data_IF_354390109559
#
_entry.id   IF_354390109559
#
_cell.length_a   1.000
_cell.length_b   1.000
_cell.length_c   1.000
_cell.angle_alpha   90.00
_cell.angle_beta   90.00
_cell.angle_gamma   90.00
#
_symmetry.space_group_name_H-M   'P 1'
#
loop_
_entity.id
_entity.type
_entity.pdbx_description
1 polymer ?
#
# COMPACT_ATOMS: atom_id res chain seq x y z
N UNK A 1 -35.69 27.75 -47.59
CA UNK A 1 -35.94 26.79 -47.82
C UNK A 1 -35.35 25.21 -48.14
N UNK A 2 -33.44 25.82 -47.64
CA UNK A 2 -32.46 24.88 -47.70
C UNK A 2 -32.26 23.66 -47.06
N UNK A 3 -32.79 23.63 -45.53
CA UNK A 3 -32.51 23.07 -44.02
C UNK A 3 -33.53 21.73 -43.94
N UNK A 4 -34.46 21.84 -44.50
CA UNK A 4 -35.66 20.75 -44.30
C UNK A 4 -35.31 19.28 -45.48
N UNK A 5 -34.81 19.61 -46.33
CA UNK A 5 -34.25 19.00 -47.39
C UNK A 5 -33.70 18.38 -47.11
N UNK A 6 -32.63 18.42 -46.72
CA UNK A 6 -30.86 17.94 -45.62
C UNK A 6 -31.30 17.10 -45.05
N UNK A 7 -32.26 17.11 -44.06
CA UNK A 7 -33.02 16.39 -43.03
C UNK A 7 -33.56 14.95 -43.80
N UNK A 8 -34.82 15.18 -44.72
CA UNK A 8 -35.57 14.03 -45.19
C UNK A 8 -34.44 13.10 -46.09
N UNK A 9 -33.42 13.60 -46.24
CA UNK A 9 -32.34 12.78 -47.07
C UNK A 9 -31.63 11.86 -46.42
N UNK A 10 -30.69 12.32 -45.08
CA UNK A 10 -30.25 12.06 -43.90
C UNK A 10 -31.17 10.95 -43.53
N UNK A 11 -32.43 10.73 -43.05
CA UNK A 11 -33.16 9.78 -42.65
C UNK A 11 -33.62 8.79 -43.26
N UNK A 12 -33.73 8.74 -44.97
CA UNK A 12 -33.62 7.54 -45.72
C UNK A 12 -32.45 6.91 -46.18
N UNK A 13 -30.90 7.31 -45.55
CA UNK A 13 -29.68 6.62 -45.60
C UNK A 13 -29.57 6.01 -44.22
N UNK A 14 -29.94 5.71 -43.80
CA UNK A 14 -29.59 5.68 -42.27
C UNK A 14 -29.36 3.99 -42.56
N UNK A 15 -28.54 3.11 -43.20
CA UNK A 15 -28.35 1.76 -43.05
C UNK A 15 -28.98 1.29 -41.77
N UNK A 16 -29.55 0.42 -41.95
CA UNK A 16 -30.37 -0.25 -40.94
C UNK A 16 -29.14 -1.03 -40.24
N UNK A 17 -28.06 -0.59 -39.26
CA UNK A 17 -27.50 -1.62 -38.95
C UNK A 17 -28.14 -2.67 -38.40
N UNK A 18 -28.37 -4.24 -38.96
CA UNK A 18 -28.60 -5.10 -37.95
C UNK A 18 -28.55 -5.11 -36.63
N UNK A 19 -29.53 -5.06 -36.18
CA UNK A 19 -29.73 -4.92 -34.49
C UNK A 19 -29.09 -6.82 -34.38
N UNK A 20 -27.54 -7.09 -34.26
CA UNK A 20 -27.45 -8.27 -33.58
C UNK A 20 -28.13 -8.73 -32.73
N UNK A 21 -29.42 -9.66 -33.11
CA UNK A 21 -30.35 -10.67 -32.18
C UNK A 21 -29.55 -10.97 -30.90
N UNK A 22 -28.42 -11.12 -29.75
CA UNK A 22 -27.94 -11.73 -28.90
C UNK A 22 -28.51 -12.47 -28.99
N UNK A 23 -28.00 -14.26 -29.31
CA UNK A 23 -28.65 -14.98 -28.74
C UNK A 23 -28.98 -15.65 -27.86
N UNK A 24 -30.34 -15.53 -27.20
CA UNK A 24 -30.58 -16.50 -25.72
C UNK A 24 -29.98 -17.30 -24.86
N UNK A 25 -28.99 -18.27 -25.65
CA UNK A 25 -28.35 -19.54 -25.05
C UNK A 25 -27.11 -18.89 -25.41
N UNK A 26 -26.41 -17.99 -24.98
CA UNK A 26 -24.99 -17.51 -25.27
C UNK A 26 -24.53 -17.33 -23.76
N UNK A 27 -23.98 -18.37 -23.31
CA UNK A 27 -23.31 -18.44 -22.09
C UNK A 27 -22.41 -16.91 -21.58
N UNK A 28 -23.44 -16.11 -20.84
CA UNK A 28 -22.61 -14.54 -21.04
C UNK A 28 -22.11 -14.88 -19.56
N UNK A 29 -20.98 -14.51 -19.20
CA UNK A 29 -20.35 -13.79 -17.94
C UNK A 29 -21.27 -13.52 -16.62
N UNK A 30 -22.24 -13.08 -16.78
CA UNK A 30 -22.83 -11.95 -16.14
C UNK A 30 -24.32 -13.37 -15.53
N UNK A 31 -24.17 -14.38 -16.20
CA UNK A 31 -24.84 -15.81 -15.58
C UNK A 31 -24.30 -16.13 -14.54
N UNK A 32 -22.54 -16.23 -14.63
CA UNK A 32 -22.22 -17.07 -13.59
C UNK A 32 -22.81 -16.67 -12.07
N UNK A 33 -22.84 -18.02 -11.08
CA UNK A 33 -22.87 -17.67 -9.85
C UNK A 33 -22.00 -17.05 -9.25
N UNK A 34 -22.39 -15.82 -8.21
CA UNK A 34 -22.20 -14.44 -7.27
C UNK A 34 -20.36 -15.18 -6.54
N UNK A 35 -20.35 -16.20 -6.54
CA UNK A 35 -19.28 -16.95 -5.36
C UNK A 35 -18.14 -17.18 -6.93
N UNK A 36 -18.69 -17.71 -7.65
CA UNK A 36 -17.51 -17.54 -9.03
C UNK A 36 -16.93 -16.10 -9.56
N UNK A 37 -17.79 -15.25 -9.45
CA UNK A 37 -17.55 -13.74 -9.82
C UNK A 37 -16.73 -12.99 -8.93
N UNK A 38 -17.51 -13.78 -7.61
CA UNK A 38 -16.70 -12.78 -6.66
C UNK A 38 -15.35 -13.55 -6.42
N UNK A 39 -14.71 -15.03 -6.81
CA UNK A 39 -13.16 -15.44 -6.68
C UNK A 39 -12.39 -14.92 -8.14
N UNK A 40 -13.03 -14.50 -9.15
CA UNK A 40 -12.98 -13.92 -10.77
C UNK A 40 -12.05 -12.51 -10.01
N UNK A 41 -13.05 -11.68 -9.00
CA UNK A 41 -12.56 -10.51 -8.87
C UNK A 41 -11.90 -10.18 -8.17
N UNK A 42 -11.66 -11.91 -6.97
CA UNK A 42 -10.88 -11.31 -6.01
C UNK A 42 -9.42 -11.19 -7.05
N UNK A 43 -9.09 -11.82 -7.72
CA UNK A 43 -7.53 -11.48 -8.54
C UNK A 43 -7.51 -9.81 -9.09
N UNK A 44 -8.54 -9.15 -8.99
CA UNK A 44 -8.27 -7.66 -9.74
C UNK A 44 -7.91 -6.62 -8.44
N UNK A 45 -7.32 -6.01 -8.69
CA UNK A 45 -6.95 -4.67 -7.85
C UNK A 45 -7.98 -3.45 -7.44
N UNK A 46 -8.52 -2.75 -6.65
CA UNK A 46 -9.50 -1.92 -6.06
C UNK A 46 -9.97 -1.24 -6.90
N UNK A 47 -8.92 -0.74 -8.00
CA UNK A 47 -9.39 0.19 -9.26
C UNK A 47 -9.97 -0.40 -10.61
N UNK A 48 -9.64 -1.70 -10.60
CA UNK A 48 -9.78 -2.72 -11.81
C UNK A 48 -11.39 -3.18 -11.58
N UNK A 49 -11.55 -3.31 -9.84
CA UNK A 49 -12.76 -3.80 -9.22
C UNK A 49 -13.74 -2.61 -9.50
N UNK A 50 -13.32 -1.75 -9.04
CA UNK A 50 -14.64 -0.26 -8.89
C UNK A 50 -14.74 0.03 -10.77
N UNK A 51 -14.00 -0.08 -11.83
CA UNK A 51 -14.26 -0.07 -13.16
C UNK A 51 -15.27 -1.31 -13.28
N UNK A 52 -15.06 -2.68 -12.91
CA UNK A 52 -16.03 -3.63 -13.84
C UNK A 52 -17.90 -3.41 -12.79
N UNK A 53 -17.21 -2.82 -11.54
CA UNK A 53 -18.77 -2.48 -10.88
C UNK A 53 -19.78 -1.56 -11.88
N UNK A 54 -19.17 -1.16 -12.99
CA UNK A 54 -20.01 -0.42 -14.04
C UNK A 54 -20.92 -1.43 -15.28
N UNK A 55 -20.77 -2.44 -15.13
CA UNK A 55 -20.52 -3.04 -16.43
C UNK A 55 -21.78 -3.91 -16.22
N UNK A 56 -22.18 -4.33 -15.39
CA UNK A 56 -23.83 -4.62 -14.78
C UNK A 56 -24.29 -5.14 -13.43
N UNK A 57 -25.86 -5.00 -13.12
CA UNK A 57 -25.79 -5.31 -11.89
C UNK A 57 -25.32 -6.25 -11.41
N UNK A 58 -25.34 -7.35 -11.62
CA UNK A 58 -24.91 -8.88 -11.39
C UNK A 58 -23.39 -8.57 -10.72
N UNK A 59 -22.67 -7.70 -11.60
CA UNK A 59 -20.74 -7.72 -11.12
C UNK A 59 -20.71 -6.55 -10.86
N UNK A 60 -21.40 -5.52 -10.47
CA UNK A 60 -21.82 -4.61 -9.59
C UNK A 60 -22.03 -5.16 -7.90
N UNK A 61 -23.34 -6.11 -7.27
CA UNK A 61 -23.60 -7.09 -6.61
C UNK A 61 -22.16 -7.42 -6.28
N UNK A 62 -21.42 -8.31 -7.27
CA UNK A 62 -20.30 -9.02 -7.04
C UNK A 62 -19.23 -8.57 -6.33
N UNK A 63 -18.73 -7.36 -6.62
CA UNK A 63 -17.85 -6.08 -6.59
C UNK A 63 -18.20 -6.08 -4.66
N UNK A 64 -19.07 -5.67 -4.29
CA UNK A 64 -19.38 -5.26 -3.29
C UNK A 64 -19.49 -6.19 -2.01
N UNK A 65 -19.75 -7.64 -2.45
CA UNK A 65 -19.26 -8.41 -1.46
C UNK A 65 -18.51 -8.20 -0.74
N UNK A 66 -18.94 -8.26 0.57
CA UNK A 66 -17.56 -7.95 1.90
C UNK A 66 -16.43 -8.60 2.03
N UNK A 67 -16.05 -9.88 1.36
CA UNK A 67 -14.77 -10.31 1.75
C UNK A 67 -14.05 -9.92 0.72
N UNK A 68 -14.42 -9.59 -0.64
CA UNK A 68 -13.62 -8.34 -1.76
C UNK A 68 -12.77 -7.06 -1.15
N UNK A 69 -13.16 -6.46 0.12
CA UNK A 69 -12.56 -5.25 0.58
C UNK A 69 -12.17 -5.58 2.11
N UNK A 70 -11.74 -6.54 2.27
CA UNK A 70 -10.91 -7.40 3.42
C UNK A 70 -9.88 -6.86 3.29
N UNK A 71 -8.92 -6.76 1.89
CA UNK A 71 -7.73 -5.93 1.72
C UNK A 71 -8.05 -4.85 0.44
N UNK A 72 -7.63 -3.65 1.24
CA UNK A 72 -7.71 -2.68 -0.05
C UNK A 72 -6.26 -2.22 -0.38
N UNK A 73 -6.20 -2.42 -1.34
CA UNK A 73 -4.66 -2.11 -2.11
C UNK A 73 -4.95 -0.76 -2.99
N UNK A 74 -4.51 0.41 -2.36
CA UNK A 74 -4.03 1.74 -3.08
C UNK A 74 -3.02 1.35 -4.15
N UNK A 75 -2.42 0.77 -5.29
CA UNK A 75 -1.82 0.40 -5.98
C UNK A 75 -1.10 1.34 -6.66
N UNK A 76 -1.85 2.80 -6.52
CA UNK A 76 -1.04 3.76 -6.79
C UNK A 76 -1.77 5.22 -6.54
N UNK A 77 -1.14 6.02 -6.25
CA UNK A 77 -1.66 7.65 -6.31
C UNK A 77 -3.12 7.75 -6.75
N UNK A 78 -3.82 7.66 -5.04
CA UNK A 78 -5.08 8.13 -5.26
C UNK A 78 -5.15 9.95 -4.75
N UNK A 79 -6.18 10.66 -5.26
CA UNK A 79 -6.84 11.61 -4.84
C UNK A 79 -6.60 11.96 -3.41
N UNK A 80 -6.68 12.94 -2.54
CA UNK A 80 -7.75 13.14 -1.32
C UNK A 80 -9.20 12.90 -0.93
N UNK A 81 -9.66 13.50 -2.25
CA UNK A 81 -10.84 13.67 -2.34
C UNK A 81 -11.63 12.39 -2.99
N UNK A 82 -10.86 11.65 -3.73
CA UNK A 82 -11.31 10.05 -4.43
C UNK A 82 -11.22 9.42 -3.39
N UNK A 83 -10.33 9.38 -2.33
CA UNK A 83 -10.06 8.57 -0.88
C UNK A 83 -10.91 8.63 0.16
N UNK A 84 -11.15 10.01 0.41
CA UNK A 84 -12.28 10.30 1.43
C UNK A 84 -13.57 9.78 0.69
N UNK A 85 -14.15 9.45 -0.55
CA UNK A 85 -14.84 9.60 -1.50
C UNK A 85 -15.06 7.51 -0.68
N UNK A 86 -14.35 6.69 -1.21
CA UNK A 86 -13.82 5.20 -1.03
C UNK A 86 -14.17 4.93 0.37
N UNK A 87 -13.42 6.21 1.48
CA UNK A 87 -13.64 5.57 2.73
C UNK A 87 -14.96 5.71 3.23
N UNK A 88 -15.79 6.64 2.68
CA UNK A 88 -17.45 6.26 2.93
C UNK A 88 -18.10 5.45 2.29
N UNK A 89 -17.43 4.57 1.32
CA UNK A 89 -18.16 3.51 1.32
C UNK A 89 -18.47 2.37 1.97
N UNK A 90 -19.94 1.72 2.20
CA UNK A 90 -20.50 0.81 3.57
C UNK A 90 -19.33 -0.90 3.45
N UNK A 91 -18.52 -1.11 2.24
CA UNK A 91 -17.92 -2.29 2.34
C UNK A 91 -16.51 -1.59 2.25
N UNK A 92 -15.96 -0.47 3.35
CA UNK A 92 -15.19 0.02 3.53
C UNK A 92 -14.74 -0.09 5.00
N UNK A 93 -15.92 -0.51 5.68
CA UNK A 93 -15.84 -0.68 6.86
C UNK A 93 -15.32 -2.05 7.31
N UNK A 94 -15.47 -3.72 5.99
CA UNK A 94 -14.96 -4.43 6.62
C UNK A 94 -13.22 -4.82 6.34
N UNK A 95 -12.63 -3.65 5.87
CA UNK A 95 -10.87 -3.89 5.58
C UNK A 95 -10.22 -4.05 6.96
N UNK A 96 -9.76 -5.14 7.08
CA UNK A 96 -8.66 -5.55 7.96
C UNK A 96 -7.15 -5.01 7.65
N UNK A 97 -7.10 -5.09 6.42
CA UNK A 97 -5.60 -4.11 5.82
C UNK A 97 -6.14 -3.00 4.72
N UNK A 98 -4.95 -2.13 4.78
CA UNK A 98 -5.06 -0.84 3.86
C UNK A 98 -3.86 -0.79 3.47
N UNK A 99 -3.41 -0.33 2.20
CA UNK A 99 -2.37 -0.45 1.98
C UNK A 99 -2.32 0.78 1.36
N UNK A 100 -1.30 2.27 1.34
CA UNK A 100 -1.96 4.09 0.90
C UNK A 100 -0.64 4.45 0.08
N UNK A 101 -0.65 4.70 -0.95
CA UNK A 101 0.32 5.35 -1.97
C UNK A 101 0.48 6.92 -1.15
N UNK A 102 1.54 7.49 -1.03
CA UNK A 102 1.49 9.18 -1.06
C UNK A 102 2.10 9.72 -2.20
N UNK A 103 2.50 10.64 -2.36
CA UNK A 103 3.45 11.21 -2.91
C UNK A 103 4.89 12.20 -2.64
N UNK A 104 5.26 11.46 -2.06
CA UNK A 104 6.75 12.21 -1.47
C UNK A 104 7.64 12.07 -2.37
N UNK A 105 7.97 11.31 -3.50
CA UNK A 105 8.78 11.10 -4.92
C UNK A 105 8.47 11.94 -5.75
N UNK A 106 7.02 11.76 -6.16
CA UNK A 106 6.67 12.20 -7.19
C UNK A 106 6.53 13.94 -7.91
N UNK A 107 7.80 13.87 -8.64
CA UNK A 107 7.78 14.88 -9.59
C UNK A 107 6.90 15.64 -9.96
N UNK A 108 5.86 14.98 -10.65
CA UNK A 108 4.57 15.23 -11.02
C UNK A 108 3.09 15.15 -10.66
N UNK A 109 3.56 15.07 -9.09
CA UNK A 109 2.14 15.69 -8.33
C UNK A 109 2.69 17.22 -7.30
N UNK A 110 1.53 17.83 -7.36
CA UNK A 110 1.94 18.77 -6.87
C UNK A 110 2.27 18.81 -5.11
N UNK A 111 3.27 19.10 -4.82
CA UNK A 111 3.68 19.27 -3.18
C UNK A 111 2.64 19.09 -2.21
N UNK A 112 1.42 20.13 -2.47
CA UNK A 112 0.14 20.22 -1.99
C UNK A 112 -0.72 19.24 -1.74
N UNK A 113 -0.51 18.83 -2.90
CA UNK A 113 -1.07 17.06 -3.07
C UNK A 113 -1.34 16.03 -1.74
N UNK A 114 -1.42 16.39 -0.45
CA UNK A 114 -1.29 15.32 0.47
C UNK A 114 -2.25 14.09 0.34
N UNK A 115 -1.84 12.91 0.03
CA UNK A 115 -3.03 11.59 -0.06
C UNK A 115 -3.83 11.38 1.58
N UNK A 116 -2.65 12.06 2.32
CA UNK A 116 -2.96 11.53 3.79
C UNK A 116 -3.43 12.69 4.74
N UNK A 117 -4.43 12.82 5.23
CA UNK A 117 -4.54 14.07 6.32
C UNK A 117 -5.30 13.48 7.39
N UNK A 118 -5.06 14.49 8.79
CA UNK A 118 -6.10 14.03 9.91
C UNK A 118 -7.29 13.47 9.89
N UNK A 119 -8.04 14.42 8.70
CA UNK A 119 -9.62 14.68 9.02
C UNK A 119 -9.97 13.01 8.12
N UNK A 120 -9.02 12.85 6.93
CA UNK A 120 -9.12 11.36 6.24
C UNK A 120 -9.06 10.47 7.82
N UNK A 121 -7.64 10.17 8.53
CA UNK A 121 -7.22 9.36 8.78
C UNK A 121 -8.49 9.34 10.41
N UNK A 122 -8.89 10.16 10.64
CA UNK A 122 -10.24 10.50 11.56
C UNK A 122 -11.72 9.47 10.99
N UNK A 123 -11.48 9.98 10.02
CA UNK A 123 -12.70 9.08 8.98
C UNK A 123 -12.31 7.67 8.86
N UNK A 124 -11.07 7.51 8.72
CA UNK A 124 -10.56 6.15 8.54
C UNK A 124 -10.92 5.75 9.99
N UNK A 125 -10.57 5.73 10.81
CA UNK A 125 -10.50 5.28 12.46
C UNK A 125 -12.37 5.37 12.93
N UNK A 126 -13.05 6.06 11.98
CA UNK A 126 -14.58 6.08 12.24
C UNK A 126 -15.05 4.92 11.62
N UNK A 127 -14.61 4.58 10.06
CA UNK A 127 -15.23 3.47 9.25
C UNK A 127 -14.88 2.13 9.85
N UNK A 128 -13.26 2.10 9.94
CA UNK A 128 -12.87 0.54 9.58
C UNK A 128 -11.99 -0.20 11.28
N UNK A 129 -13.43 -0.35 12.00
CA UNK A 129 -13.13 -0.76 13.51
C UNK A 129 -12.88 -1.98 13.54
N UNK A 130 -12.54 -3.05 12.03
CA UNK A 130 -11.36 -4.20 12.03
C UNK A 130 -10.24 -4.18 11.54
N UNK A 131 -9.70 -2.98 11.00
CA UNK A 131 -8.61 -2.32 10.95
C UNK A 131 -7.44 -3.40 11.71
N UNK A 132 -6.32 -4.35 10.78
CA UNK A 132 -5.56 -4.85 11.27
C UNK A 132 -3.88 -3.83 11.18
N UNK A 133 -4.28 -3.99 9.76
CA UNK A 133 -2.76 -3.56 9.49
C UNK A 133 -3.08 -1.73 8.79
N UNK A 134 -1.92 -1.06 8.71
CA UNK A 134 -2.19 -0.29 8.15
C UNK A 134 -0.70 0.47 7.40
N UNK A 135 -0.56 0.19 6.46
CA UNK A 135 0.56 -0.07 5.22
C UNK A 135 0.57 1.22 4.53
N UNK A 136 1.59 2.67 4.75
CA UNK A 136 1.78 3.84 4.43
C UNK A 136 2.95 3.89 3.49
N UNK A 137 2.46 4.17 2.53
CA UNK A 137 4.66 4.35 1.55
C UNK A 137 4.31 5.66 1.32
N UNK A 138 5.72 6.12 0.85
CA UNK A 138 6.19 7.30 0.58
C UNK A 138 5.18 8.70 0.49
N UNK A 139 4.84 8.84 1.91
CA UNK A 139 3.78 9.57 2.33
C UNK A 139 4.80 10.68 3.38
N UNK A 140 4.31 11.44 3.38
CA UNK A 140 4.39 13.29 4.04
C UNK A 140 3.34 13.50 5.84
N UNK A 141 4.01 12.85 6.39
CA UNK A 141 3.49 12.52 7.67
C UNK A 141 3.61 13.81 9.14
N UNK A 142 4.32 15.38 8.44
CA UNK A 142 4.48 15.90 9.38
C UNK A 142 2.85 16.86 9.60
N UNK A 143 1.64 16.42 9.02
CA UNK A 143 0.14 17.21 9.24
C UNK A 143 -0.21 16.04 10.14
N UNK A 144 0.10 14.97 9.95
CA UNK A 144 -0.56 14.35 10.88
C UNK A 144 -0.08 14.01 12.56
N UNK A 145 -0.94 13.60 13.47
CA UNK A 145 -0.31 12.78 14.75
C UNK A 145 -0.64 11.63 15.09
N UNK A 146 0.14 10.61 15.91
CA UNK A 146 -0.15 9.25 15.57
C UNK A 146 -1.63 9.19 16.22
N UNK A 147 -1.79 9.53 17.00
CA UNK A 147 -3.32 9.84 17.47
C UNK A 147 -4.47 9.58 16.36
N UNK A 148 -4.35 10.51 15.25
CA UNK A 148 -5.19 10.11 14.16
C UNK A 148 -5.36 8.90 14.00
N UNK A 149 -4.52 8.10 13.83
CA UNK A 149 -4.30 6.15 13.36
C UNK A 149 -5.20 5.57 14.25
N UNK A 150 -5.67 4.74 14.22
CA UNK A 150 -5.96 3.73 14.71
C UNK A 150 -5.35 3.18 16.20
N UNK A 151 -5.58 3.21 16.97
CA UNK A 151 -4.45 2.86 18.04
C UNK A 151 -4.85 1.24 18.71
N UNK A 152 -5.64 0.43 17.65
CA UNK A 152 -6.18 -1.16 17.76
C UNK A 152 -5.28 -1.68 16.78
N UNK A 153 -4.67 -1.35 15.42
CA UNK A 153 -4.24 -2.01 14.33
C UNK A 153 -2.53 -2.69 15.27
N UNK A 154 -2.65 -3.64 14.86
CA UNK A 154 -1.73 -5.15 14.77
C UNK A 154 -0.20 -4.79 14.10
N UNK A 155 -0.41 -3.79 12.98
CA UNK A 155 0.50 -3.90 12.18
C UNK A 155 0.78 -2.78 11.55
N UNK A 156 1.90 -1.83 11.69
CA UNK A 156 1.79 -0.38 11.21
C UNK A 156 3.11 -0.02 10.25
N UNK A 157 3.19 0.14 8.98
CA UNK A 157 4.37 0.17 7.90
C UNK A 157 3.76 1.68 7.40
N UNK A 158 5.29 2.33 7.93
CA UNK A 158 5.62 3.38 7.60
C UNK A 158 6.62 3.94 6.55
N UNK A 159 6.75 3.23 5.69
CA UNK A 159 8.11 3.09 4.69
C UNK A 159 8.12 4.39 3.68
N UNK A 160 9.60 4.27 3.46
CA UNK A 160 9.76 5.69 2.89
C UNK A 160 8.67 7.11 3.26
N UNK A 161 8.29 7.13 4.61
CA UNK A 161 7.81 8.39 4.77
C UNK A 161 8.82 9.39 5.16
N UNK A 162 8.34 10.79 5.58
CA UNK A 162 8.39 11.49 6.44
C UNK A 162 7.66 11.70 7.75
N UNK A 163 8.68 11.19 8.50
CA UNK A 163 7.83 11.13 10.08
C UNK A 163 8.34 11.88 11.00
N UNK A 164 7.53 12.92 11.44
CA UNK A 164 8.25 14.46 12.48
C UNK A 164 8.79 13.84 13.55
N UNK A 165 9.81 14.41 14.44
CA UNK A 165 10.60 13.80 15.43
C UNK A 165 9.50 13.84 16.68
N UNK A 166 9.24 13.19 17.95
CA UNK A 166 7.92 12.59 19.00
C UNK A 166 7.11 12.42 18.12
N UNK A 167 6.87 11.69 17.32
CA UNK A 167 5.92 11.10 16.51
C UNK A 167 4.91 10.60 17.56
N UNK A 168 6.15 9.31 18.12
CA UNK A 168 5.40 8.21 18.60
C UNK A 168 5.20 9.03 20.27
N UNK A 169 5.79 10.08 20.30
CA UNK A 169 5.53 10.11 22.13
C UNK A 169 4.56 10.25 22.86
N UNK A 170 3.74 10.82 22.39
CA UNK A 170 1.92 10.85 22.79
C UNK A 170 0.78 9.70 22.49
N UNK A 171 1.23 8.38 21.97
CA UNK A 171 0.59 7.53 21.55
C UNK A 171 0.24 6.45 22.32
N UNK A 172 -0.90 5.56 22.55
CA UNK A 172 -0.70 3.65 23.42
C UNK A 172 -1.07 2.95 22.27
N UNK A 173 -0.66 2.44 21.58
CA UNK A 173 -0.70 0.94 20.55
C UNK A 173 -0.85 0.12 21.36
N UNK A 174 -1.79 -0.64 22.02
CA UNK A 174 -2.87 -1.53 23.18
C UNK A 174 -1.87 -3.06 22.30
N UNK A 175 -2.59 -3.45 20.87
CA UNK A 175 -2.14 -4.02 20.39
C UNK A 175 -1.22 -4.60 18.82
N UNK A 176 -0.28 -3.22 19.41
CA UNK A 176 0.99 -3.27 17.99
C UNK A 176 2.05 -3.98 17.95
N UNK A 177 1.91 -5.02 17.61
CA UNK A 177 3.01 -6.40 17.37
C UNK A 177 3.96 -6.18 15.99
N UNK A 178 3.98 -5.21 15.16
CA UNK A 178 4.61 -5.49 13.77
C UNK A 178 4.59 -3.53 13.57
N UNK A 179 5.57 -3.37 13.75
CA UNK A 179 6.51 -1.97 13.33
C UNK A 179 7.38 -1.61 11.99
N UNK A 180 6.91 -1.09 10.50
CA UNK A 180 7.70 -1.23 9.93
C UNK A 180 7.93 0.11 9.43
N UNK A 181 9.48 0.82 9.71
CA UNK A 181 9.72 2.05 9.34
C UNK A 181 10.49 2.55 8.56
N UNK A 182 10.67 1.53 7.67
CA UNK A 182 12.46 1.55 6.38
C UNK A 182 12.09 2.34 5.40
N UNK A 183 13.00 2.58 5.16
CA UNK A 183 13.43 3.43 4.03
C UNK A 183 13.16 5.15 4.77
N UNK A 184 12.56 5.35 5.79
CA UNK A 184 12.19 6.63 6.56
C UNK A 184 13.25 7.57 6.43
N UNK A 185 13.43 8.44 6.13
CA UNK A 185 14.63 9.12 6.14
C UNK A 185 15.14 10.08 7.29
N UNK A 186 13.90 10.24 8.35
CA UNK A 186 13.83 11.08 9.36
C UNK A 186 14.42 10.18 10.68
N UNK A 187 13.94 8.99 10.70
CA UNK A 187 14.22 8.03 11.85
C UNK A 187 15.73 8.15 12.38
N UNK A 188 15.55 9.00 13.83
CA UNK A 188 16.91 8.38 14.82
C UNK A 188 16.66 7.94 16.04
N UNK A 189 17.14 7.93 16.72
CA UNK A 189 17.12 7.15 18.00
C UNK A 189 16.05 7.75 19.11
N UNK A 190 15.72 9.04 18.89
CA UNK A 190 14.57 9.10 19.63
C UNK A 190 13.08 8.59 19.08
N UNK A 191 12.77 8.66 17.70
CA UNK A 191 12.01 7.79 17.52
C UNK A 191 11.41 6.36 18.22
N UNK A 192 12.96 6.03 18.34
CA UNK A 192 13.00 4.27 18.78
C UNK A 192 12.76 4.45 20.71
N UNK A 193 13.30 5.60 21.17
CA UNK A 193 13.10 6.03 22.60
C UNK A 193 11.31 6.35 22.88
N UNK A 194 10.88 6.61 22.13
CA UNK A 194 9.65 6.94 21.99
C UNK A 194 8.66 5.74 21.83
N UNK A 195 9.10 4.53 21.61
CA UNK A 195 8.12 3.06 21.22
C UNK A 195 7.76 2.31 22.30
N UNK A 196 9.23 2.82 23.48
CA UNK A 196 9.19 1.99 24.65
C UNK A 196 8.30 2.62 25.44
N UNK A 197 7.40 3.73 25.55
CA UNK A 197 6.00 3.85 25.80
C UNK A 197 4.83 3.45 24.90
N UNK A 198 5.13 3.54 23.85
CA UNK A 198 3.69 3.45 23.19
C UNK A 198 3.34 2.12 22.54
N UNK A 199 4.76 1.05 22.33
CA UNK A 199 4.24 -0.13 22.09
C UNK A 199 4.80 -1.20 22.87
N UNK A 200 4.48 -1.85 24.27
CA UNK A 200 4.75 -2.56 24.90
C UNK A 200 4.25 -3.99 24.58
N UNK A 201 3.80 -4.40 23.24
CA UNK A 201 4.08 -5.64 22.73
C UNK A 201 4.35 -6.16 21.30
N UNK A 202 5.14 -5.05 21.09
CA UNK A 202 6.16 -5.13 19.61
C UNK A 202 6.94 -6.51 19.81
N UNK A 203 6.82 -7.12 18.82
CA UNK A 203 7.35 -8.51 18.45
C UNK A 203 8.57 -8.54 17.17
N UNK A 204 7.80 -7.68 16.48
CA UNK A 204 8.74 -7.59 14.82
C UNK A 204 8.89 -5.97 14.71
N UNK A 205 10.61 -5.64 14.78
CA UNK A 205 10.41 -3.92 14.43
C UNK A 205 11.83 -4.30 12.86
N UNK A 206 10.93 -3.34 11.77
CA UNK A 206 11.83 -3.25 11.04
C UNK A 206 12.60 -1.69 10.64
N UNK A 207 13.92 -1.50 10.84
CA UNK A 207 14.76 -0.32 10.36
C UNK A 207 15.37 -0.30 9.43
N UNK A 208 14.86 -0.97 8.31
CA UNK A 208 16.00 -1.28 7.41
C UNK A 208 16.72 0.08 6.46
N UNK A 209 17.64 0.55 6.12
CA UNK A 209 17.87 1.90 5.41
C UNK A 209 17.76 3.15 6.58
N UNK A 210 17.84 2.89 7.52
CA UNK A 210 17.00 4.11 8.21
C UNK A 210 18.64 4.87 9.13
N UNK A 211 18.99 5.89 7.71
CA UNK A 211 20.07 6.06 8.21
C UNK A 211 21.09 7.23 9.36
N UNK A 212 19.85 7.62 9.59
CA UNK A 212 19.82 8.48 10.87
C UNK A 212 20.34 8.30 12.51
N UNK A 213 19.77 6.46 11.88
CA UNK A 213 20.21 6.06 13.34
C UNK A 213 21.85 5.19 13.39
N UNK A 214 22.50 5.38 15.00
CA UNK A 214 23.66 5.58 15.13
C UNK A 214 23.95 4.43 16.01
N UNK A 215 25.33 4.83 16.28
CA UNK A 215 25.80 2.63 17.22
C UNK A 215 25.24 2.81 18.39
N UNK A 216 24.40 4.12 19.01
CA UNK A 216 23.58 3.93 20.48
C UNK A 216 22.52 3.25 20.29
N UNK A 217 21.83 2.88 19.25
CA UNK A 217 20.81 2.09 18.85
C UNK A 217 21.10 0.89 19.52
N UNK A 218 22.10 0.06 19.34
CA UNK A 218 22.04 -1.45 20.22
C UNK A 218 21.93 -1.09 21.88
N UNK A 219 22.47 -0.14 22.34
CA UNK A 219 23.17 -0.34 23.70
C UNK A 219 21.36 0.35 24.40
N UNK A 220 20.90 1.08 23.85
CA UNK A 220 19.23 1.71 23.79
C UNK A 220 18.63 0.19 23.52
N UNK A 221 18.59 -0.74 22.89
CA UNK A 221 17.36 -2.02 22.61
C UNK A 221 17.93 -2.62 23.70
N UNK A 222 19.18 -2.80 24.10
CA UNK A 222 19.38 -3.91 25.43
C UNK A 222 19.20 -3.09 26.98
N UNK A 223 19.68 -1.80 26.86
CA UNK A 223 19.06 -1.21 28.18
C UNK A 223 17.44 -1.32 28.34
N UNK A 224 16.79 -1.08 27.29
CA UNK A 224 15.03 -1.11 27.27
C UNK A 224 14.79 -2.26 27.35
N UNK A 225 15.18 -3.80 27.32
CA UNK A 225 14.94 -4.54 27.39
C UNK A 225 13.44 -5.31 26.95
N UNK A 226 13.39 -4.85 25.44
CA UNK A 226 12.73 -5.05 24.32
C UNK A 226 12.91 -6.53 24.22
N UNK A 227 12.15 -7.40 25.65
CA UNK A 227 12.21 -8.89 25.42
C UNK A 227 11.26 -9.72 24.79
N UNK A 228 10.09 -8.94 24.44
CA UNK A 228 9.19 -10.05 23.70
C UNK A 228 9.43 -9.61 21.79
N UNK A 229 10.71 -8.73 21.67
CA UNK A 229 10.85 -8.75 20.05
C UNK A 229 11.75 -10.28 19.54
N UNK A 230 11.10 -11.06 18.58
CA UNK A 230 11.07 -11.99 17.51
C UNK A 230 12.06 -11.78 16.34
N UNK A 231 11.57 -10.88 15.98
CA UNK A 231 11.89 -10.44 14.94
C UNK A 231 13.16 -8.66 14.23
N UNK A 232 13.88 -8.52 14.38
CA UNK A 232 14.74 -7.11 14.34
C UNK A 232 15.37 -6.95 12.57
N UNK A 233 14.92 -6.26 12.17
CA UNK A 233 15.60 -5.92 10.87
C UNK A 233 16.35 -4.29 11.04
N UNK A 234 17.87 -4.67 10.74
CA UNK A 234 18.38 -3.57 11.09
C UNK A 234 19.25 -3.65 9.52
N UNK A 235 18.58 -3.91 8.44
CA UNK A 235 19.73 -3.85 6.93
C UNK A 235 20.38 -2.44 6.77
N UNK A 236 21.91 -2.38 6.67
CA UNK A 236 22.08 -0.50 5.69
C UNK A 236 21.31 0.28 6.62
N UNK A 237 21.96 -0.05 8.10
CA UNK A 237 21.95 1.03 9.25
C UNK A 237 23.78 1.31 8.94
N UNK A 238 23.60 2.56 8.97
CA UNK A 238 25.35 3.03 9.18
C UNK A 238 25.95 2.58 10.58
N UNK A 239 25.12 3.15 11.48
CA UNK A 239 25.19 2.90 12.56
C UNK A 239 25.81 1.68 13.31
N UNK A 240 25.05 0.42 12.77
CA UNK A 240 25.62 -0.62 13.60
C UNK A 240 26.90 -0.88 12.72
N UNK A 241 27.96 -0.95 13.99
CA UNK A 241 29.08 -1.00 13.04
C UNK A 241 29.59 -2.71 14.05
N UNK A 242 31.11 -2.77 13.72
CA UNK A 242 31.74 -4.25 14.16
C UNK A 242 31.18 -4.29 16.10
N UNK A 243 31.43 -3.16 16.77
CA UNK A 243 31.58 -2.94 18.21
C UNK A 243 29.72 -3.55 18.34
N UNK A 244 28.88 -3.02 17.51
CA UNK A 244 27.61 -3.64 17.90
C UNK A 244 27.50 -4.92 17.58
N UNK A 245 28.28 -5.45 16.88
CA UNK A 245 27.97 -7.25 16.74
C UNK A 245 28.40 -7.66 17.66
N UNK A 246 29.47 -6.91 18.26
CA UNK A 246 29.90 -7.54 19.92
C UNK A 246 29.19 -7.83 20.76
N UNK A 247 28.37 -6.55 20.90
CA UNK A 247 27.30 -6.09 22.21
C UNK A 247 26.12 -7.22 21.72
N UNK A 248 25.95 -7.10 20.66
CA UNK A 248 24.53 -8.45 20.12
C UNK A 248 24.87 -9.76 20.47
N UNK A 249 26.10 -10.10 20.16
CA UNK A 249 26.44 -11.35 20.33
C UNK A 249 26.88 -11.85 22.13
N UNK A 250 27.12 -10.70 22.67
CA UNK A 250 27.55 -10.78 24.38
C UNK A 250 26.42 -10.79 25.09
N UNK A 251 25.54 -9.89 24.51
CA UNK A 251 24.50 -9.04 25.61
C UNK A 251 23.28 -9.53 24.89
N UNK A 252 22.72 -9.00 23.93
CA UNK A 252 21.81 -8.69 23.37
C UNK A 252 20.64 -10.27 22.92
N UNK A 253 21.47 -11.41 22.97
CA UNK A 253 20.77 -12.40 22.82
C UNK A 253 20.31 -12.84 24.29
N UNK A 254 21.72 -12.03 25.38
CA UNK A 254 20.84 -13.58 26.92
C UNK A 254 19.37 -12.27 27.43
N UNK A 255 19.55 -10.96 26.74
CA UNK A 255 18.76 -9.98 27.28
C UNK A 255 17.12 -10.46 26.13
N UNK A 256 17.10 -10.65 24.73
CA UNK A 256 16.57 -11.29 24.07
C UNK A 256 16.44 -12.39 23.84
N UNK A 257 16.20 -13.56 24.57
CA UNK A 257 16.00 -14.55 24.48
C UNK A 257 15.32 -15.65 23.26
N UNK A 258 14.28 -14.48 23.06
CA UNK A 258 12.74 -15.26 21.92
C UNK A 258 13.13 -14.78 20.26
N UNK A 259 14.42 -14.47 20.35
CA UNK A 259 15.00 -13.57 19.15
C UNK A 259 15.13 -14.91 17.72
N UNK A 260 13.88 -14.73 16.67
CA UNK A 260 13.81 -15.82 15.64
C UNK A 260 14.39 -15.06 14.56
N UNK A 261 14.71 -13.68 14.30
CA UNK A 261 15.31 -13.14 13.12
C UNK A 261 15.60 -12.19 13.57
N UNK A 262 17.06 -11.83 12.75
CA UNK A 262 17.89 -10.45 13.02
C UNK A 262 18.50 -10.58 11.65
N UNK A 263 18.53 -9.50 11.06
CA UNK A 263 18.95 -8.91 9.56
C UNK A 263 19.97 -7.51 9.85
N UNK A 264 21.17 -7.64 10.11
CA UNK A 264 22.63 -7.09 9.59
C UNK A 264 23.46 -6.74 8.47
N UNK A 265 22.63 -7.44 7.57
CA UNK A 265 23.23 -7.05 6.36
C UNK A 265 23.19 -5.26 5.89
N UNK A 266 24.06 -5.45 4.94
CA UNK A 266 24.73 -4.31 4.43
C UNK A 266 24.77 -3.24 5.44
N UNK A 267 25.33 -3.40 6.49
CA UNK A 267 25.71 -2.16 7.28
C UNK A 267 27.26 -2.23 7.70
N UNK A 268 27.53 -0.69 7.56
CA UNK A 268 29.39 -0.56 7.39
C UNK A 268 29.84 -1.34 8.36
N UNK A 269 31.23 -2.18 7.77
CA UNK A 269 32.32 -2.50 8.54
C UNK A 269 31.88 -4.12 9.20
N UNK A 270 30.46 -4.24 9.31
CA UNK A 270 29.89 -5.62 9.21
C UNK A 270 30.56 -6.75 8.09
N UNK A 271 31.72 -7.39 8.09
CA UNK A 271 32.73 -7.65 7.39
C UNK A 271 31.39 -9.31 6.47
N UNK A 272 31.62 -8.83 5.06
CA UNK A 272 30.72 -10.51 4.48
C UNK A 272 31.12 -11.68 5.02
N UNK A 273 32.56 -11.80 6.10
CA UNK A 273 32.59 -12.69 6.25
C UNK A 273 32.56 -13.25 7.82
N UNK A 274 31.60 -12.60 8.67
CA UNK A 274 31.64 -13.37 9.74
C UNK A 274 29.75 -13.38 9.65
N UNK A 275 29.21 -14.26 9.14
CA UNK A 275 28.07 -14.82 9.10
C UNK A 275 27.62 -15.50 9.81
N UNK A 276 27.76 -14.61 11.38
CA UNK A 276 27.51 -15.57 12.18
C UNK A 276 26.15 -15.74 12.66
N UNK A 277 25.39 -14.76 12.21
CA UNK A 277 23.69 -14.76 12.82
C UNK A 277 23.03 -15.73 11.73
N UNK A 278 23.76 -16.66 10.64
CA UNK A 278 22.96 -17.66 9.86
C UNK A 278 22.83 -19.06 10.17
N UNK A 279 22.43 -19.46 11.16
CA UNK A 279 22.61 -21.11 11.78
C UNK A 279 21.43 -21.18 12.47
N UNK A 280 21.26 -20.27 13.54
CA UNK A 280 20.10 -20.02 14.52
C UNK A 280 18.70 -20.17 14.11
N UNK A 281 18.29 -18.95 13.19
CA UNK A 281 16.90 -18.68 11.95
C UNK A 281 16.81 -18.76 10.92
N UNK A 282 17.26 -20.01 10.47
CA UNK A 282 17.20 -20.76 9.29
C UNK A 282 16.27 -22.11 9.74
N UNK A 283 15.66 -22.54 10.40
CA UNK A 283 14.74 -23.71 10.70
C UNK A 283 13.48 -23.06 11.35
N UNK A 284 12.67 -22.36 10.68
CA UNK A 284 11.13 -22.34 10.86
C UNK A 284 10.71 -21.39 9.52
N UNK A 285 10.40 -22.66 8.93
CA UNK A 285 9.60 -22.30 7.34
C UNK A 285 7.99 -21.78 7.45
N UNK A 286 7.68 -20.81 8.39
CA UNK A 286 6.49 -20.32 9.01
C UNK A 286 6.07 -19.06 8.47
N UNK A 287 7.37 -18.52 8.42
CA UNK A 287 7.00 -16.69 8.22
C UNK A 287 7.03 -16.52 6.47
N UNK A 288 7.82 -17.17 5.97
CA UNK A 288 7.66 -17.05 4.71
C UNK A 288 6.40 -17.44 3.87
N UNK A 289 5.90 -18.54 4.66
CA UNK A 289 4.74 -19.16 4.43
C UNK A 289 3.88 -17.52 4.28
N UNK A 290 3.63 -16.67 5.39
CA UNK A 290 2.80 -16.08 5.76
C UNK A 290 3.21 -14.74 4.52
N UNK A 291 3.90 -14.34 4.27
CA UNK A 291 4.89 -13.99 2.56
C UNK A 291 4.41 -14.49 1.66
N UNK A 292 3.77 -15.46 1.58
CA UNK A 292 3.47 -16.56 0.07
C UNK A 292 2.17 -16.39 0.43
N UNK A 293 1.42 -17.05 1.45
CA UNK A 293 0.30 -16.81 1.17
C UNK A 293 -0.39 -15.38 1.40
N UNK A 294 0.13 -14.38 1.20
CA UNK A 294 -0.21 -12.91 0.54
C UNK A 294 0.44 -12.96 -1.16
N UNK A 295 1.01 -13.88 -1.50
CA UNK A 295 1.79 -14.02 -3.09
C UNK A 295 1.43 -14.67 -3.52
N UNK A 296 0.72 -15.70 -3.18
CA UNK A 296 0.44 -16.90 -4.05
C UNK A 296 -0.85 -17.20 -4.50
N UNK A 297 -1.38 -15.57 -4.90
CA UNK A 297 -2.69 -16.57 -6.36
C UNK A 297 -2.39 -15.51 -6.82
N UNK A 298 -1.26 -14.63 -8.00
CA UNK A 298 -1.11 -13.67 -9.20
C UNK A 298 -0.07 -14.39 -9.99
N UNK A 299 0.08 -15.17 -9.93
CA UNK A 299 1.39 -16.11 -11.06
C UNK A 299 1.00 -17.16 -11.72
N UNK A 300 -0.11 -17.48 -12.24
CA UNK A 300 0.01 -18.54 -13.29
C UNK A 300 -1.33 -17.89 -14.58
N UNK A 301 -0.41 -16.47 -15.35
CA UNK A 301 -0.73 -17.08 -16.49
C UNK A 301 -0.50 -17.44 -17.29
N UNK A 302 -0.67 -18.32 -18.25
CA UNK A 302 0.02 -18.85 -19.36
C UNK A 302 0.54 -18.15 -20.34
N UNK A 303 2.34 -18.70 -20.85
CA UNK A 303 3.05 -18.18 -21.14
C UNK A 303 3.11 -17.49 -22.62
N UNK A 304 1.86 -17.11 -23.06
CA UNK A 304 1.48 -17.15 -24.06
C UNK A 304 0.44 -15.88 -24.56
N UNK A 305 1.21 -14.50 -24.21
CA UNK A 305 0.70 -13.06 -24.78
C UNK A 305 1.68 -12.39 -24.62
N UNK A 306 3.02 -12.33 -25.35
CA UNK A 306 3.89 -11.50 -25.28
C UNK A 306 3.70 -10.47 -26.00
N UNK A 307 3.06 -9.42 -25.43
CA UNK A 307 3.20 -7.83 -26.51
C UNK A 307 4.24 -7.15 -26.02
N UNK A 308 5.11 -6.83 -27.06
CA UNK A 308 6.53 -6.15 -27.09
C UNK A 308 6.24 -5.05 -27.19
N UNK A 309 6.59 -4.28 -25.48
CA UNK A 309 6.90 -3.09 -25.53
C UNK A 309 8.61 -3.32 -25.71
N UNK A 310 8.60 -2.72 -26.96
CA UNK A 310 9.52 -1.45 -27.30
C UNK A 310 9.42 0.04 -26.34
N UNK A 311 10.23 0.34 -25.36
CA UNK A 311 10.29 1.89 -25.80
C UNK A 311 11.86 1.96 -25.25
N UNK A 312 12.24 2.23 -26.73
CA UNK A 312 13.83 3.26 -26.72
C UNK A 312 13.50 4.47 -26.08
N UNK A 313 14.78 5.22 -25.65
CA UNK A 313 15.50 6.10 -25.07
C UNK A 313 14.48 7.23 -26.20
N UNK A 314 13.89 8.25 -25.22
CA UNK A 314 13.73 9.49 -25.53
C UNK A 314 14.02 10.58 -24.51
N UNK A 315 15.69 10.45 -24.80
CA UNK A 315 16.07 12.60 -24.52
C UNK A 315 16.63 12.18 -26.20
N UNK A 316 16.55 13.47 -26.44
CA UNK A 316 16.25 14.40 -27.65
C UNK A 316 14.55 13.90 -28.60
N UNK A 317 13.98 14.91 -28.32
CA UNK A 317 12.41 15.59 -29.29
C UNK A 317 12.21 16.34 -28.78
N UNK A 318 12.60 17.20 -27.99
CA UNK A 318 11.82 18.58 -27.50
C UNK A 318 12.43 19.35 -28.80
N UNK A 319 11.56 19.49 -29.91
CA UNK A 319 11.67 20.67 -30.61
C UNK A 319 10.11 20.95 -31.45
N UNK A 320 9.42 19.64 -31.95
CA UNK A 320 8.95 19.92 -33.33
C UNK A 320 7.06 19.00 -33.19
N UNK A 321 6.26 19.59 -32.35
CA UNK A 321 5.06 19.87 -31.98
C UNK A 321 3.74 20.03 -30.96
N UNK A 322 4.55 21.47 -31.65
CA UNK A 322 3.93 23.33 -30.51
C UNK A 322 2.92 23.59 -32.21
N UNK A 323 2.20 22.52 -32.61
CA UNK A 323 0.92 23.32 -33.34
C UNK A 323 -0.29 21.74 -33.25
N UNK A 324 -1.19 21.84 -33.66
CA UNK A 324 -2.31 20.88 -32.99
C UNK A 324 -2.63 20.21 -32.41
N UNK A 325 -3.66 20.57 -31.50
CA UNK A 325 -4.86 20.27 -31.11
C UNK A 325 -5.57 21.23 -30.06
N UNK A 326 -5.76 22.38 -30.58
CA UNK A 326 -6.93 22.97 -29.67
C UNK A 326 -8.27 22.70 -30.53
N UNK A 327 -8.82 21.90 -30.07
CA UNK A 327 -10.56 21.76 -30.57
C UNK A 327 -11.06 20.31 -29.45
N UNK A 328 -11.92 21.27 -28.69
CA UNK A 328 -13.07 20.12 -28.13
C UNK A 328 -13.18 18.95 -27.01
N UNK A 329 -13.31 19.96 -25.76
CA UNK A 329 -13.66 18.80 -24.85
C UNK A 329 -14.72 20.18 -24.13
N UNK A 330 -16.04 20.00 -24.59
CA UNK A 330 -17.00 20.81 -24.08
C UNK A 330 -17.47 20.29 -22.91
N UNK A 331 -18.21 20.91 -21.82
CA UNK A 331 -18.40 20.54 -20.44
C UNK A 331 -19.87 19.60 -20.63
N UNK A 332 -19.73 18.76 -20.09
CA UNK A 332 -21.28 18.02 -19.24
C UNK A 332 -20.75 18.25 -17.65
N UNK A 333 -21.12 18.74 -17.00
CA UNK A 333 -21.86 19.04 -15.86
C UNK A 333 -23.08 17.80 -15.62
N UNK A 334 -22.58 16.47 -14.72
CA UNK A 334 -24.38 15.53 -14.42
C UNK A 334 -24.12 15.20 -13.54
N UNK A 335 -24.77 15.29 -12.33
CA UNK A 335 -25.51 15.10 -11.05
C UNK A 335 -25.24 13.68 -11.26
N UNK A 336 -24.52 13.01 -10.87
CA UNK A 336 -24.56 11.36 -10.22
C UNK A 336 -25.25 11.24 -8.81
N UNK A 337 -26.58 11.85 -8.49
CA UNK A 337 -27.61 11.22 -7.55
C UNK A 337 -27.32 9.51 -7.05
N UNK A 338 -26.75 9.00 -6.11
CA UNK A 338 -26.82 8.07 -5.61
C UNK A 338 -27.16 7.96 -4.23
N UNK A 339 -28.27 7.02 -3.90
CA UNK A 339 -29.05 7.46 -2.65
C UNK A 339 -28.12 7.00 -1.32
#
# INVERSE_FOLDING_TARGET
>A
MGRKRKLEIDLKNAKVTKVETIDPLQPSFSNLPHEILSKIFSYLNLKERCQLARVCKSWHQAIYDELLWYHIDLDSFISLKKFYKLVRHKCFANAKSIKIIGNLNNVNFNKNQQTVTPALMEKLRATCKGLEILDIKYADLNSIQVNDLPDWIRELRLIRCEIPLNWFGNNNFKNLNRLDLSNSSRICLNHIKDLTNCAQSLESLKLTNCYRLDHSLIDFLIEKNFNKIKSLDLEGIPGVIEQSLKLICSKFFEVNPNLNYLNVKKCKNVNERKSIIREKLTTDKTDAKIAEEFNVERSKVPKNFQRKDKYLNLADEEATTKKSIQLGYFSLVEEANIP
#
